data_IF_762132748315
#
_entry.id   IF_762132748315
#
_cell.length_a   1.000
_cell.length_b   1.000
_cell.length_c   1.000
_cell.angle_alpha   90.00
_cell.angle_beta   90.00
_cell.angle_gamma   90.00
#
_symmetry.space_group_name_H-M   'P 1'
#
loop_
_entity.id
_entity.type
_entity.pdbx_description
1 polymer ?
#
# COMPACT_ATOMS: atom_id res chain seq x y z
N UNK A 1 9.07 17.12 -3.78
CA UNK A 1 9.16 15.45 -4.25
C UNK A 1 8.02 14.80 -2.90
N UNK A 2 7.25 13.85 -3.23
CA UNK A 2 6.29 13.30 -2.81
C UNK A 2 6.17 11.03 -3.13
N UNK A 3 6.49 10.59 -2.42
CA UNK A 3 6.64 9.08 -2.82
C UNK A 3 5.69 8.71 -1.84
N UNK A 4 4.43 8.12 -2.33
CA UNK A 4 3.49 7.33 -1.87
C UNK A 4 3.65 5.81 -1.43
N UNK A 5 3.60 5.49 -0.12
CA UNK A 5 4.24 4.27 0.09
C UNK A 5 3.09 3.38 0.45
N UNK A 6 3.30 2.56 0.00
CA UNK A 6 1.80 1.36 -0.04
C UNK A 6 2.82 0.01 0.58
N UNK A 7 1.93 -0.40 1.85
CA UNK A 7 2.37 -1.95 2.56
C UNK A 7 0.84 -2.77 3.26
N UNK A 8 0.86 -4.08 3.47
CA UNK A 8 -0.31 -4.23 4.24
C UNK A 8 0.29 -3.54 5.37
N UNK A 9 -0.71 -3.56 6.91
CA UNK A 9 -0.90 -2.77 7.86
C UNK A 9 0.09 -3.55 8.59
N UNK A 10 -0.49 -4.93 9.39
CA UNK A 10 0.09 -5.76 10.44
C UNK A 10 1.13 -6.18 9.83
N UNK A 11 2.29 -6.70 9.00
CA UNK A 11 3.21 -7.33 8.61
C UNK A 11 4.20 -6.50 7.94
N UNK A 12 3.93 -5.03 7.86
CA UNK A 12 5.34 -4.32 7.18
C UNK A 12 5.59 -3.29 8.23
N UNK A 13 5.58 -2.98 9.80
CA UNK A 13 5.88 -2.13 10.49
C UNK A 13 7.72 -1.55 10.49
N UNK A 14 8.60 -2.74 10.65
CA UNK A 14 9.86 -2.84 10.61
C UNK A 14 10.24 -1.92 9.38
N UNK A 15 9.87 -2.59 8.08
CA UNK A 15 10.61 -2.09 6.75
C UNK A 15 9.95 -0.52 6.87
N UNK A 16 8.90 -0.10 7.22
CA UNK A 16 8.26 1.26 7.23
C UNK A 16 9.28 1.71 7.79
N UNK A 17 9.22 1.47 8.99
CA UNK A 17 9.88 2.21 10.25
C UNK A 17 11.34 2.37 10.22
N UNK A 18 11.84 1.20 9.54
CA UNK A 18 13.41 1.55 9.05
C UNK A 18 13.30 2.96 7.44
N UNK A 19 12.11 2.39 6.71
CA UNK A 19 12.49 4.22 5.72
C UNK A 19 12.06 5.14 6.36
N UNK A 20 11.55 5.91 7.67
CA UNK A 20 11.09 6.46 8.10
C UNK A 20 12.48 7.11 8.98
N UNK A 21 12.68 6.53 9.52
CA UNK A 21 14.08 6.78 10.99
C UNK A 21 15.61 6.81 10.03
N UNK A 22 15.82 5.80 8.91
CA UNK A 22 16.94 5.64 8.52
C UNK A 22 16.66 5.58 7.25
N UNK A 23 15.78 5.66 6.23
CA UNK A 23 16.54 6.07 4.93
C UNK A 23 15.57 7.43 4.51
N UNK A 24 14.37 7.81 4.88
CA UNK A 24 14.40 8.89 4.88
C UNK A 24 15.44 10.15 5.00
N UNK A 25 15.99 10.26 6.21
CA UNK A 25 16.66 10.99 6.59
C UNK A 25 17.77 11.31 5.94
N UNK A 26 18.43 10.13 4.95
CA UNK A 26 19.43 10.13 4.23
C UNK A 26 19.07 11.27 3.14
N UNK A 27 18.00 10.78 2.29
CA UNK A 27 17.84 10.69 0.87
C UNK A 27 17.21 11.88 0.67
N UNK A 28 16.76 12.79 1.76
CA UNK A 28 15.90 14.17 2.17
C UNK A 28 17.12 14.73 2.12
N UNK A 29 18.24 14.39 3.12
CA UNK A 29 19.22 15.30 2.79
C UNK A 29 19.82 15.58 1.64
N UNK A 30 20.34 14.45 0.83
CA UNK A 30 20.80 14.66 -0.43
C UNK A 30 20.05 15.18 -1.44
N UNK A 31 18.93 14.94 -1.40
CA UNK A 31 17.79 15.64 -2.08
C UNK A 31 17.71 17.41 -2.26
N UNK A 32 17.65 17.77 -0.79
CA UNK A 32 17.55 19.68 0.10
C UNK A 32 19.14 19.84 -1.01
N UNK A 33 20.50 18.82 -1.55
CA UNK A 33 21.54 19.59 -1.44
C UNK A 33 21.81 19.97 -3.32
N UNK A 34 20.58 19.59 -3.73
CA UNK A 34 19.71 20.13 -4.91
C UNK A 34 18.35 20.83 -5.08
N UNK A 35 17.99 21.58 -3.81
CA UNK A 35 16.96 22.59 -4.14
C UNK A 35 15.58 21.82 -4.02
N UNK A 36 15.87 20.57 -3.73
CA UNK A 36 14.84 19.35 -3.59
C UNK A 36 14.02 18.97 -2.34
N UNK A 37 12.77 19.08 -1.99
CA UNK A 37 12.18 18.62 -0.85
C UNK A 37 11.63 17.45 -0.73
N UNK A 38 12.18 15.76 -0.38
CA UNK A 38 11.15 14.87 -0.20
C UNK A 38 10.31 14.22 0.92
N UNK A 39 9.50 13.73 0.75
CA UNK A 39 8.57 13.41 2.29
C UNK A 39 8.39 11.68 1.46
N UNK A 40 8.09 11.10 2.18
CA UNK A 40 6.99 9.72 2.06
C UNK A 40 5.70 9.84 2.85
N UNK A 41 4.68 9.58 2.30
CA UNK A 41 3.59 9.72 2.38
C UNK A 41 3.69 8.32 3.02
N UNK A 42 3.41 7.96 4.34
CA UNK A 42 2.58 6.80 4.99
C UNK A 42 1.60 7.57 5.94
N UNK A 43 0.71 6.47 5.64
CA UNK A 43 -0.91 6.61 6.57
C UNK A 43 -0.81 5.65 7.48
N UNK A 44 0.11 5.10 7.82
CA UNK A 44 0.08 3.80 8.69
C UNK A 44 -0.43 4.44 10.27
N UNK A 45 0.11 5.84 10.19
CA UNK A 45 0.14 6.59 11.51
C UNK A 45 -1.31 6.77 11.87
N UNK A 46 -1.90 7.10 11.17
CA UNK A 46 -3.22 7.04 11.18
C UNK A 46 -4.59 8.05 10.37
N UNK A 47 -5.02 7.80 9.57
CA UNK A 47 -6.05 8.79 9.25
C UNK A 47 -7.10 8.96 10.39
N UNK A 48 -7.75 10.30 11.26
CA UNK A 48 -8.33 9.95 11.91
C UNK A 48 -10.02 9.92 11.76
N UNK A 49 -10.74 8.53 12.10
CA UNK A 49 -11.84 8.29 12.28
C UNK A 49 -11.84 7.89 13.11
N UNK A 50 -11.74 8.47 14.81
CA UNK A 50 -12.04 7.71 15.99
C UNK A 50 -13.25 8.39 16.34
N UNK A 51 -14.13 9.11 15.60
CA UNK A 51 -15.56 9.75 15.69
C UNK A 51 -16.01 9.66 14.91
N UNK A 52 -16.00 8.44 13.95
CA UNK A 52 -16.48 8.28 12.45
C UNK A 52 -17.37 6.65 13.13
N UNK A 53 -18.46 6.62 12.07
CA UNK A 53 -18.83 5.07 11.91
C UNK A 53 -17.92 4.04 11.26
N UNK A 54 -17.73 2.85 11.51
CA UNK A 54 -17.20 2.33 10.85
C UNK A 54 -16.81 2.00 9.52
N UNK A 55 -17.54 2.40 8.79
CA UNK A 55 -18.20 1.87 7.44
C UNK A 55 -17.19 3.39 7.17
N UNK A 56 -18.19 4.68 7.20
CA UNK A 56 -17.41 6.03 7.03
C UNK A 56 -16.40 5.79 7.18
N UNK A 57 -15.66 5.09 8.26
CA UNK A 57 -13.94 5.42 8.47
C UNK A 57 -13.17 4.92 7.30
N UNK A 58 -13.94 3.12 6.96
CA UNK A 58 -13.13 2.60 5.82
C UNK A 58 -13.55 3.55 4.61
N UNK A 59 -14.62 4.21 4.47
CA UNK A 59 -14.65 4.60 3.06
C UNK A 59 -13.83 5.91 3.44
N UNK A 60 -13.31 6.65 4.07
CA UNK A 60 -12.28 7.70 4.46
C UNK A 60 -10.85 7.66 4.06
N UNK A 61 -10.61 6.23 4.90
CA UNK A 61 -9.31 5.55 4.91
C UNK A 61 -8.80 5.26 3.11
N UNK A 62 -10.17 4.57 2.46
CA UNK A 62 -9.39 4.09 0.95
C UNK A 62 -9.87 5.36 0.08
N UNK A 63 -9.99 6.04 0.20
CA UNK A 63 -10.61 7.88 -0.47
C UNK A 63 -9.41 8.42 -0.19
N UNK A 64 -8.69 8.99 1.00
CA UNK A 64 -7.58 9.17 1.69
C UNK A 64 -6.66 8.74 0.67
N UNK A 65 -6.50 7.44 0.77
CA UNK A 65 -5.62 6.13 0.20
C UNK A 65 -5.07 7.00 -1.37
N UNK A 66 -6.40 6.49 -2.29
CA UNK A 66 -6.65 7.07 -3.63
C UNK A 66 -5.93 8.24 -4.13
N UNK A 67 -6.24 9.51 -3.17
CA UNK A 67 -6.24 10.48 -3.73
C UNK A 67 -4.96 10.96 -3.48
N UNK A 68 -4.26 10.41 -1.88
CA UNK A 68 -2.55 10.64 -2.08
C UNK A 68 -1.60 10.14 -2.51
N UNK A 69 -2.26 9.23 -3.60
CA UNK A 69 -1.71 8.48 -4.63
C UNK A 69 -1.45 9.45 -6.00
N UNK A 70 -2.51 10.46 -6.03
CA UNK A 70 -2.56 11.31 -7.09
C UNK A 70 -1.84 12.46 -6.90
N UNK A 71 -1.61 13.05 -5.56
CA UNK A 71 -0.97 13.80 -4.92
C UNK A 71 0.71 12.95 -5.09
N UNK A 72 1.04 12.01 -5.06
CA UNK A 72 2.57 11.46 -4.93
C UNK A 72 3.08 11.38 -6.06
N UNK A 73 2.76 11.59 -7.44
CA UNK A 73 3.01 11.59 -8.64
C UNK A 73 4.20 12.31 -9.12
N UNK A 74 5.23 11.49 -9.53
CA UNK A 74 4.71 10.12 -10.53
C UNK A 74 5.46 8.60 -9.46
N UNK A 75 5.93 9.15 -8.44
CA UNK A 75 6.94 7.77 -7.23
C UNK A 75 5.92 7.36 -6.11
N UNK A 76 5.69 6.09 -6.38
CA UNK A 76 4.79 5.47 -5.74
C UNK A 76 6.01 3.78 -5.06
N UNK A 77 5.88 3.66 -4.26
CA UNK A 77 6.58 1.94 -3.28
C UNK A 77 5.78 1.39 -3.28
N UNK A 78 5.94 0.27 -3.17
CA UNK A 78 5.44 -1.12 -2.73
C UNK A 78 5.88 -1.86 -1.93
N UNK A 79 5.88 -2.68 -0.77
CA UNK A 79 6.05 -3.72 0.09
C UNK A 79 5.03 -4.64 0.67
N UNK A 80 5.59 -5.53 -0.03
CA UNK A 80 4.64 -7.04 0.61
C UNK A 80 5.29 -8.41 0.73
N UNK A 81 4.67 -8.92 1.63
CA UNK A 81 4.91 -9.91 2.53
C UNK A 81 4.21 -10.81 2.31
N UNK A 82 3.42 -11.80 3.38
CA UNK A 82 3.59 -12.95 3.33
C UNK A 82 1.28 -12.46 3.21
N UNK A 83 1.09 -11.46 3.60
CA UNK A 83 -0.12 -11.32 3.44
C UNK A 83 -0.71 -10.03 2.79
N UNK A 84 -2.04 -10.97 2.41
CA UNK A 84 -2.69 -10.15 1.58
C UNK A 84 -3.71 -8.94 2.48
N UNK A 85 -3.51 -8.94 2.94
CA UNK A 85 -4.17 -7.24 4.45
C UNK A 85 -5.69 -7.32 4.11
N UNK A 86 -6.61 -6.13 4.70
CA UNK A 86 -7.74 -5.91 4.38
C UNK A 86 -8.18 -5.98 3.04
N UNK A 87 -9.50 -6.45 3.47
CA UNK A 87 -10.18 -6.43 1.63
C UNK A 87 -11.24 -5.64 2.20
N UNK A 88 -11.88 -4.30 1.63
CA UNK A 88 -12.85 -3.37 2.06
C UNK A 88 -14.16 -4.37 1.24
N UNK A 89 -14.92 -4.02 1.73
CA UNK A 89 -16.47 -4.32 1.03
C UNK A 89 -16.51 -4.22 -0.28
N UNK A 90 -17.22 -4.56 -0.94
CA UNK A 90 -17.56 -4.15 -3.03
C UNK A 90 -18.44 -2.91 -3.51
N UNK A 91 -19.24 -2.32 -1.89
CA UNK A 91 -19.75 -1.04 -2.45
C UNK A 91 -18.80 -0.19 -1.80
N UNK A 92 -18.35 -0.66 -1.07
CA UNK A 92 -17.32 0.39 -0.37
C UNK A 92 -15.98 1.04 -1.85
N UNK A 93 -15.34 -0.38 -2.33
CA UNK A 93 -14.66 -0.56 -3.65
C UNK A 93 -15.19 0.46 -4.64
N UNK A 94 -16.71 0.48 -4.70
CA UNK A 94 -17.31 0.91 -6.07
C UNK A 94 -17.58 1.91 -5.75
N UNK A 95 -17.82 2.91 -4.79
CA UNK A 95 -18.54 4.46 -4.33
C UNK A 95 -16.82 4.78 -4.14
N UNK A 96 -15.75 4.13 -4.31
CA UNK A 96 -14.34 5.23 -3.88
C UNK A 96 -13.94 5.23 -5.34
N UNK A 97 -14.06 4.26 -6.21
CA UNK A 97 -13.46 4.17 -7.60
C UNK A 97 -14.52 4.65 -8.56
N UNK A 98 -15.84 5.13 -8.03
CA UNK A 98 -16.77 5.85 -8.61
C UNK A 98 -16.52 7.66 -8.67
N UNK A 99 -15.75 7.77 -7.89
CA UNK A 99 -15.55 8.90 -7.42
C UNK A 99 -14.01 9.56 -8.77
N UNK A 100 -13.60 8.30 -9.05
CA UNK A 100 -12.37 8.07 -9.87
C UNK A 100 -12.59 8.44 -11.31
N UNK A 101 -11.66 9.06 -12.42
CA UNK A 101 -12.08 9.15 -13.76
C UNK A 101 -12.72 8.16 -14.50
N UNK A 102 -13.15 7.84 -15.24
CA UNK A 102 -14.08 6.64 -15.74
C UNK A 102 -12.75 5.47 -16.00
N UNK A 103 -12.19 5.78 -16.74
CA UNK A 103 -11.14 4.84 -17.24
C UNK A 103 -10.63 3.53 -16.27
N UNK A 104 -10.69 4.23 -15.01
CA UNK A 104 -10.38 3.32 -13.72
C UNK A 104 -11.30 2.59 -12.99
N UNK A 105 -12.74 2.54 -13.84
CA UNK A 105 -14.14 2.08 -13.55
C UNK A 105 -13.52 0.22 -13.14
N UNK A 106 -12.87 -0.48 -13.93
CA UNK A 106 -12.41 -1.70 -14.12
C UNK A 106 -11.36 -2.33 -13.27
N UNK A 107 -10.99 -1.27 -12.39
CA UNK A 107 -10.22 -1.50 -10.83
C UNK A 107 -11.37 -2.03 -10.10
N UNK A 108 -12.95 -1.66 -10.03
CA UNK A 108 -14.32 -1.84 -9.02
C UNK A 108 -14.51 -3.52 -9.75
N UNK A 109 -14.36 -4.09 -10.14
CA UNK A 109 -14.85 -5.42 -10.95
C UNK A 109 -14.76 -6.65 -9.88
N UNK A 110 -13.81 -6.79 -9.36
CA UNK A 110 -12.99 -7.48 -8.07
C UNK A 110 -13.02 -7.21 -6.83
N UNK A 111 -13.33 -8.47 -5.87
CA UNK A 111 -12.88 -7.84 -4.59
C UNK A 111 -11.00 -8.42 -4.43
N UNK A 112 -10.94 -7.02 -3.80
CA UNK A 112 -9.22 -7.32 -3.71
C UNK A 112 -8.91 -6.18 -1.88
N UNK A 113 -7.55 -6.59 -1.59
CA UNK A 113 -7.24 -5.70 -0.70
C UNK A 113 -6.91 -4.35 -0.73
N UNK A 114 -6.90 -3.34 0.45
CA UNK A 114 -6.98 -1.95 0.00
C UNK A 114 -5.32 -1.61 -0.69
N UNK A 115 -4.27 -2.27 0.22
CA UNK A 115 -3.05 -2.41 -0.85
C UNK A 115 -3.05 -3.06 -2.07
N UNK A 116 -3.62 -3.96 -2.80
CA UNK A 116 -4.00 -4.55 -3.60
C UNK A 116 -4.66 -3.63 -4.86
N UNK A 117 -5.80 -3.14 -4.48
CA UNK A 117 -6.56 -1.55 -4.95
C UNK A 117 -5.08 -0.38 -5.15
N UNK A 118 -4.49 -0.11 -4.23
CA UNK A 118 -3.46 0.95 -4.24
C UNK A 118 -2.87 0.45 -5.40
N UNK A 119 -2.07 -0.62 -5.25
CA UNK A 119 -0.89 -0.94 -6.98
C UNK A 119 -1.57 -1.35 -7.88
N UNK A 120 -2.92 -1.63 -7.95
CA UNK A 120 -3.39 -1.61 -9.18
C UNK A 120 -3.71 -0.20 -9.81
N UNK A 121 -4.46 1.11 -9.22
CA UNK A 121 -4.50 2.09 -9.01
C UNK A 121 -3.15 3.36 -9.56
N UNK A 122 -2.20 2.75 -8.69
CA UNK A 122 -0.96 3.42 -9.44
C UNK A 122 -0.40 3.41 -10.78
N UNK A 123 -0.44 1.80 -10.98
CA UNK A 123 -0.18 1.13 -12.01
C UNK A 123 -0.96 1.31 -13.42
N UNK A 124 -2.13 1.48 -13.65
CA UNK A 124 -3.41 2.20 -14.23
C UNK A 124 -3.01 3.53 -14.84
N UNK A 125 -1.81 4.14 -14.12
CA UNK A 125 -1.93 5.64 -14.37
C UNK A 125 -0.42 6.02 -15.13
N UNK A 126 -0.72 6.52 -16.13
CA UNK A 126 0.47 6.56 -17.30
C UNK A 126 1.62 7.41 -16.21
N UNK A 127 1.62 7.92 -15.74
CA UNK A 127 2.27 8.92 -14.91
C UNK A 127 3.25 7.83 -14.35
N UNK A 128 2.91 7.19 -13.86
CA UNK A 128 3.47 5.98 -12.60
C UNK A 128 4.53 4.60 -13.16
N UNK A 129 4.45 4.85 -14.59
CA UNK A 129 5.01 2.83 -15.05
C UNK A 129 6.36 3.01 -14.85
N UNK A 130 7.10 4.31 -15.06
CA UNK A 130 8.77 3.68 -15.02
C UNK A 130 9.11 3.96 -13.23
N UNK A 131 8.21 4.86 -12.46
CA UNK A 131 8.66 5.12 -11.35
C UNK A 131 7.71 4.68 -9.71
N UNK A 132 7.04 3.55 -10.10
CA UNK A 132 6.42 2.78 -9.25
C UNK A 132 7.86 1.48 -9.01
N UNK A 133 8.32 1.40 -7.27
CA UNK A 133 9.24 0.17 -7.19
C UNK A 133 8.53 -0.32 -6.09
N UNK A 134 8.73 -1.73 -6.20
CA UNK A 134 8.34 -2.87 -5.73
C UNK A 134 8.99 -3.76 -5.31
N UNK A 135 8.99 -3.64 -3.50
CA UNK A 135 9.67 -5.30 -2.80
C UNK A 135 9.45 -5.82 -2.05
N UNK A 136 9.57 -6.75 -2.28
CA UNK A 136 9.43 -8.30 -1.88
C UNK A 136 10.23 -8.63 -0.27
N UNK A 137 9.21 -9.11 1.29
CA UNK A 137 10.27 -9.69 1.98
C UNK A 137 10.31 -10.86 1.06
N UNK A 138 11.54 -11.26 1.80
CA UNK A 138 12.21 -12.52 1.54
C UNK A 138 11.67 -13.83 2.80
N UNK A 139 11.07 -14.60 2.15
CA UNK A 139 9.81 -15.61 3.71
C UNK A 139 10.56 -15.74 4.47
N UNK A 140 10.15 -15.53 5.87
CA UNK A 140 10.40 -16.00 6.78
C UNK A 140 10.29 -17.17 7.33
N UNK A 141 11.47 -17.69 8.07
CA UNK A 141 11.43 -18.97 8.81
C UNK A 141 10.50 -19.12 9.61
N UNK A 142 9.15 -19.90 9.71
CA UNK A 142 7.54 -19.76 10.05
C UNK A 142 8.03 -20.92 11.15
N UNK A 143 8.60 -21.90 11.00
CA UNK A 143 9.06 -22.67 12.22
C UNK A 143 9.78 -22.09 13.43
N UNK A 144 10.70 -20.97 13.07
CA UNK A 144 11.43 -20.17 14.30
C UNK A 144 10.56 -19.04 14.62
N UNK A 145 9.18 -19.11 14.41
CA UNK A 145 8.57 -17.42 14.90
C UNK A 145 7.91 -18.18 15.82
N UNK A 146 7.62 -17.28 16.80
CA UNK A 146 6.67 -17.71 18.25
C UNK A 146 5.32 -17.77 17.36
N UNK A 147 3.75 -18.44 18.46
CA UNK A 147 2.72 -17.84 18.13
C UNK A 147 2.43 -16.27 17.55
N UNK A 148 2.66 -15.35 17.89
CA UNK A 148 2.22 -14.10 18.36
C UNK A 148 2.89 -13.31 16.83
N UNK A 149 4.32 -13.90 16.41
CA UNK A 149 4.86 -13.27 15.36
C UNK A 149 3.66 -14.39 14.15
N UNK A 150 4.00 -15.43 14.30
CA UNK A 150 3.20 -16.07 13.37
C UNK A 150 1.58 -15.48 13.13
N UNK A 151 0.60 -14.50 14.02
CA UNK A 151 -0.39 -14.58 13.85
C UNK A 151 -0.49 -12.66 12.54
N UNK A 152 0.74 -12.44 13.21
CA UNK A 152 1.27 -10.62 12.62
C UNK A 152 1.74 -11.31 10.87
N UNK A 153 2.76 -12.37 10.74
CA UNK A 153 3.43 -12.26 9.63
C UNK A 153 3.20 -13.18 8.79
N UNK A 154 2.32 -14.28 8.99
CA UNK A 154 1.90 -15.10 8.06
C UNK A 154 0.67 -14.71 7.36
N UNK A 155 0.39 -15.56 5.83
CA UNK A 155 -1.24 -15.10 5.54
C UNK A 155 -2.44 -15.21 6.25
N UNK A 156 -3.48 -15.04 5.81
CA UNK A 156 -5.06 -14.78 6.50
C UNK A 156 -5.66 -16.40 5.84
N UNK A 157 -4.95 -17.40 5.21
CA UNK A 157 -5.20 -18.86 4.97
C UNK A 157 -5.01 -18.71 2.62
N UNK A 158 -5.10 -19.92 2.90
CA UNK A 158 -4.66 -20.65 1.64
C UNK A 158 -4.83 -19.55 0.25
N UNK A 159 -6.29 -19.14 0.39
CA UNK A 159 -6.92 -17.93 -0.85
C UNK A 159 -6.08 -16.68 -0.80
N UNK A 160 -5.41 -16.27 0.34
CA UNK A 160 -4.77 -14.94 0.97
C UNK A 160 -3.30 -14.78 0.14
N UNK A 161 -2.69 -15.92 0.37
CA UNK A 161 -1.51 -17.05 0.14
C UNK A 161 -1.42 -16.80 -1.42
N UNK A 162 -2.31 -16.73 -2.51
CA UNK A 162 -2.91 -17.32 -3.50
C UNK A 162 -2.57 -15.76 -4.47
N UNK A 163 -3.46 -14.88 -3.73
CA UNK A 163 -3.59 -13.79 -3.93
C UNK A 163 -2.63 -12.56 -3.87
N UNK A 164 -1.52 -12.46 -2.99
CA UNK A 164 -0.33 -11.83 -2.45
C UNK A 164 0.53 -12.66 -3.44
N UNK A 165 0.65 -13.93 -3.56
CA UNK A 165 1.30 -14.40 -4.70
C UNK A 165 1.27 -13.82 -6.14
N UNK A 166 -0.21 -13.93 -6.22
CA UNK A 166 -0.70 -13.46 -7.73
C UNK A 166 0.47 -11.98 -7.98
N UNK A 167 -0.17 -11.06 -6.66
CA UNK A 167 0.53 -9.18 -6.52
C UNK A 167 1.84 -9.70 -6.92
N UNK A 168 2.50 -10.44 -6.36
CA UNK A 168 4.05 -10.66 -6.60
C UNK A 168 4.61 -11.02 -7.94
N UNK A 169 3.83 -11.76 -8.38
CA UNK A 169 4.10 -12.57 -9.73
C UNK A 169 3.61 -11.10 -10.92
N UNK A 170 3.27 -10.78 -10.73
CA UNK A 170 2.73 -9.58 -11.80
C UNK A 170 3.71 -8.27 -12.72
N UNK A 171 4.76 -8.24 -11.37
CA UNK A 171 5.63 -7.08 -11.35
C UNK A 171 6.73 -7.91 -11.94
N UNK A 172 7.06 -8.59 -12.20
CA UNK A 172 8.44 -9.75 -12.82
C UNK A 172 8.40 -9.56 -13.57
N UNK A 173 7.79 -7.96 -14.89
CA UNK A 173 7.97 -8.33 -16.09
C UNK A 173 8.09 -6.47 -16.35
#
# INVERSE_FOLDING_TARGET
>A
MKIFVSSTFKDMHAERDMLDLDVLPKIAKFARDYGEELSFIDLRWGINTQSMEEDESSQKILSVCLNEIDNSKPYFIAFLGERYGWIPGKNLIEKTIGKKPPEFSHLAEHEKSATALEIEYALAQKDFIDRCLFYFRKPLPVEKLSPEYREIYCSEGGRAQAQVGGLKSQDCQ
#
